data_IF_662095356053
#
_entry.id   IF_662095356053
#
_cell.length_a   1.000
_cell.length_b   1.000
_cell.length_c   1.000
_cell.angle_alpha   90.00
_cell.angle_beta   90.00
_cell.angle_gamma   90.00
#
_symmetry.space_group_name_H-M   'P 1'
#
loop_
_entity.id
_entity.type
_entity.pdbx_description
1 polymer ?
#
# COMPACT_ATOMS: atom_id res chain seq x y z
N UNK A 1 12.46 -29.51 -44.12
CA UNK A 1 13.88 -29.16 -42.31
C UNK A 1 12.83 -28.38 -41.62
N UNK A 2 12.83 -28.06 -40.59
CA UNK A 2 12.52 -28.95 -39.37
C UNK A 2 12.78 -28.48 -38.13
N UNK A 3 11.48 -29.24 -37.22
CA UNK A 3 12.06 -29.29 -35.70
C UNK A 3 11.53 -27.64 -35.32
N UNK A 4 9.93 -27.75 -34.43
CA UNK A 4 9.42 -28.52 -33.35
C UNK A 4 10.25 -27.69 -32.05
N UNK A 5 8.92 -27.44 -31.06
CA UNK A 5 9.74 -26.85 -29.97
C UNK A 5 8.04 -26.88 -29.18
N UNK A 6 7.40 -28.14 -29.00
CA UNK A 6 6.06 -27.59 -28.02
C UNK A 6 6.39 -27.31 -26.61
N UNK A 7 5.10 -27.09 -26.28
CA UNK A 7 5.21 -27.33 -24.61
C UNK A 7 6.02 -26.39 -23.73
N UNK A 8 4.91 -25.25 -23.07
CA UNK A 8 3.73 -25.71 -21.94
C UNK A 8 2.86 -24.50 -22.12
N UNK A 9 1.63 -25.88 -22.13
CA UNK A 9 0.44 -24.54 -21.48
C UNK A 9 0.44 -24.70 -20.13
N UNK A 10 0.60 -23.85 -19.75
CA UNK A 10 0.46 -23.59 -18.21
C UNK A 10 -0.98 -23.01 -18.32
N UNK A 11 -2.15 -23.73 -18.16
CA UNK A 11 -3.58 -23.19 -17.71
C UNK A 11 -3.51 -22.36 -17.00
N UNK A 12 -4.43 -21.27 -17.81
CA UNK A 12 -5.57 -20.37 -16.60
C UNK A 12 -4.79 -19.47 -15.86
N UNK A 13 -4.31 -18.37 -16.07
CA UNK A 13 -4.18 -17.28 -15.29
C UNK A 13 -3.21 -15.93 -16.37
N UNK A 14 -3.85 -15.05 -16.68
CA UNK A 14 -3.44 -14.16 -17.66
C UNK A 14 -2.60 -13.27 -16.62
N UNK A 15 -1.38 -13.23 -16.83
CA UNK A 15 -0.23 -12.38 -16.10
C UNK A 15 0.12 -11.22 -15.42
N UNK A 16 -0.27 -11.12 -14.62
CA UNK A 16 -0.61 -10.37 -13.75
C UNK A 16 0.29 -8.71 -13.94
N UNK A 17 1.15 -8.91 -14.84
CA UNK A 17 2.21 -7.78 -15.72
C UNK A 17 0.92 -6.96 -16.11
N UNK A 18 0.24 -7.11 -17.08
CA UNK A 18 -0.95 -7.05 -18.04
C UNK A 18 -2.15 -5.55 -17.94
N UNK A 19 -2.52 -5.57 -16.55
CA UNK A 19 -3.64 -5.11 -15.96
C UNK A 19 -2.95 -3.83 -15.31
N UNK A 20 -1.97 -3.60 -15.18
CA UNK A 20 -1.59 -1.71 -14.73
C UNK A 20 -2.09 -0.94 -16.31
N UNK A 21 -2.07 -1.45 -17.27
CA UNK A 21 -2.37 -0.08 -18.47
C UNK A 21 -3.67 0.15 -18.35
N UNK A 22 -4.57 -0.14 -17.40
CA UNK A 22 -6.08 0.12 -17.41
C UNK A 22 -6.50 0.92 -16.18
N UNK A 23 -6.04 1.45 -15.58
CA UNK A 23 -6.05 2.60 -14.35
C UNK A 23 -6.20 4.12 -15.10
N UNK A 24 -7.19 3.89 -16.00
CA UNK A 24 -7.72 4.93 -16.66
C UNK A 24 -6.75 6.54 -15.60
N UNK A 25 -6.40 7.30 -16.25
CA UNK A 25 -5.84 8.60 -15.86
C UNK A 25 -6.92 9.21 -15.37
N UNK A 26 -7.99 9.25 -14.11
CA UNK A 26 -9.00 10.44 -13.96
C UNK A 26 -7.89 11.18 -13.23
N UNK A 27 -7.96 12.22 -14.04
CA UNK A 27 -7.83 14.10 -13.60
C UNK A 27 -8.09 14.08 -12.56
N UNK A 28 -8.27 13.38 -11.48
CA UNK A 28 -8.35 13.65 -9.91
C UNK A 28 -7.01 13.70 -8.87
N UNK A 29 -7.12 14.17 -7.75
CA UNK A 29 -5.97 14.38 -7.23
C UNK A 29 -6.04 12.58 -6.12
N UNK A 30 -5.21 11.87 -6.76
CA UNK A 30 -5.17 10.42 -5.89
C UNK A 30 -5.09 10.77 -4.39
N UNK A 31 -5.78 10.06 -3.86
CA UNK A 31 -6.09 9.93 -2.55
C UNK A 31 -4.73 8.81 -1.95
N UNK A 32 -4.29 9.15 -0.59
CA UNK A 32 -3.11 8.10 -0.48
C UNK A 32 -3.75 8.50 1.61
N UNK A 33 -3.89 7.25 1.72
CA UNK A 33 -4.18 6.91 3.34
C UNK A 33 -3.00 6.43 4.04
N UNK A 34 -2.79 6.98 5.06
CA UNK A 34 -1.60 6.38 6.21
C UNK A 34 -2.47 5.51 7.83
N UNK A 35 -2.59 4.66 7.58
CA UNK A 35 -2.91 4.08 8.68
C UNK A 35 -2.41 4.01 9.76
N UNK A 36 -3.40 3.36 10.87
CA UNK A 36 -2.78 3.52 12.46
C UNK A 36 -2.65 2.03 12.41
N UNK A 37 -0.95 1.57 12.84
CA UNK A 37 -0.36 0.35 13.35
C UNK A 37 -0.97 -0.60 14.41
N UNK A 38 -2.05 -1.39 14.35
CA UNK A 38 -2.22 -2.16 15.69
C UNK A 38 -1.44 -3.41 16.11
N UNK A 39 -0.33 -3.71 15.48
CA UNK A 39 0.30 -4.71 15.83
C UNK A 39 1.23 -4.81 17.27
N UNK A 40 0.67 -5.57 18.13
CA UNK A 40 1.23 -5.50 19.21
C UNK A 40 3.37 -4.90 19.33
N UNK A 41 3.51 -3.93 20.10
CA UNK A 41 4.83 -3.59 19.93
C UNK A 41 5.25 -2.86 18.62
N UNK A 42 4.23 -2.78 17.90
CA UNK A 42 4.57 -2.05 16.47
C UNK A 42 4.81 -0.21 17.04
N UNK A 43 5.96 0.28 16.40
CA UNK A 43 5.50 1.69 17.14
C UNK A 43 6.21 2.65 15.66
N UNK A 44 6.40 2.15 14.58
CA UNK A 44 6.49 2.74 13.39
C UNK A 44 5.08 3.31 12.87
N UNK A 45 5.61 4.04 12.10
CA UNK A 45 4.56 4.64 11.12
C UNK A 45 5.28 4.76 9.61
N UNK A 46 4.13 4.70 8.60
CA UNK A 46 4.33 4.51 7.41
C UNK A 46 4.75 5.73 6.45
N UNK A 47 5.02 6.72 7.03
CA UNK A 47 4.73 7.94 6.85
C UNK A 47 4.95 9.15 7.65
N UNK A 48 6.26 9.91 7.49
CA UNK A 48 6.59 10.87 8.80
C UNK A 48 5.70 12.10 8.17
N UNK A 49 5.53 13.12 8.77
CA UNK A 49 5.46 14.56 8.26
C UNK A 49 5.81 15.00 7.51
N UNK A 50 7.19 14.86 7.43
CA UNK A 50 8.03 15.41 6.02
C UNK A 50 8.00 14.98 5.14
N UNK A 51 7.76 13.13 4.98
CA UNK A 51 6.90 12.67 3.44
C UNK A 51 5.66 12.92 3.49
N UNK A 52 4.95 13.26 4.21
CA UNK A 52 3.58 13.76 3.74
C UNK A 52 3.85 15.40 3.26
N UNK A 53 4.72 16.54 3.96
CA UNK A 53 4.69 17.28 2.88
C UNK A 53 5.23 17.35 1.52
N UNK A 54 6.09 16.51 1.49
CA UNK A 54 7.19 16.15 -0.18
C UNK A 54 5.82 15.22 -0.64
N UNK A 55 4.68 14.64 -0.04
CA UNK A 55 3.92 14.18 -1.12
C UNK A 55 2.71 15.12 -1.39
N UNK A 56 2.56 15.59 -0.78
CA UNK A 56 1.34 17.04 -0.81
C UNK A 56 2.19 17.92 -1.89
N UNK A 57 3.56 18.45 -1.87
CA UNK A 57 4.35 18.56 -2.97
C UNK A 57 4.32 18.38 -4.28
N UNK A 58 3.99 17.18 -4.62
CA UNK A 58 3.59 16.45 -5.96
C UNK A 58 2.22 16.32 -6.43
N UNK A 59 1.34 17.13 -5.29
CA UNK A 59 -0.36 16.94 -6.26
C UNK A 59 -0.96 16.05 -5.31
N UNK A 60 -0.23 14.94 -4.47
CA UNK A 60 -1.18 14.14 -3.57
C UNK A 60 -2.37 14.51 -2.42
N UNK A 61 -3.49 13.82 -2.45
CA UNK A 61 -4.13 14.30 -1.21
C UNK A 61 -3.84 13.23 -0.20
N UNK A 62 -3.18 13.64 1.33
CA UNK A 62 -2.87 12.43 2.53
C UNK A 62 -4.16 12.95 3.09
N UNK A 63 -4.30 11.44 3.80
CA UNK A 63 -5.50 11.36 4.77
C UNK A 63 -4.45 10.92 6.07
N UNK A 64 -4.61 10.86 7.20
CA UNK A 64 -3.85 10.37 7.93
C UNK A 64 -4.85 9.77 8.99
N UNK A 65 -5.19 8.56 9.49
CA UNK A 65 -5.81 7.70 10.78
C UNK A 65 -5.32 8.73 12.19
N UNK A 66 -6.01 9.14 12.79
CA UNK A 66 -5.71 9.65 14.29
C UNK A 66 -5.15 8.95 14.76
N UNK A 67 -3.98 9.36 15.07
CA UNK A 67 -3.29 8.74 16.57
C UNK A 67 -1.82 7.75 15.27
N UNK A 68 -2.28 7.43 14.32
CA UNK A 68 -1.18 6.87 14.00
C UNK A 68 0.25 7.25 13.98
N UNK A 69 0.68 8.36 14.14
CA UNK A 69 1.97 8.78 14.38
C UNK A 69 2.08 8.76 16.32
N UNK A 70 1.77 9.06 17.37
CA UNK A 70 1.75 8.87 18.18
C UNK A 70 2.75 7.86 18.63
N UNK A 71 2.28 6.08 18.44
CA UNK A 71 3.44 6.08 18.82
C UNK A 71 4.97 5.59 18.51
N UNK A 72 5.22 6.80 17.27
CA UNK A 72 6.76 7.09 17.10
C UNK A 72 6.81 8.22 17.14
N UNK A 73 6.40 8.94 18.11
CA UNK A 73 6.53 10.04 18.51
C UNK A 73 6.20 11.72 17.63
N UNK A 74 5.34 11.24 16.98
CA UNK A 74 4.76 12.76 15.77
C UNK A 74 3.05 12.75 16.27
N UNK A 75 2.77 14.01 16.52
CA UNK A 75 1.77 14.32 17.33
C UNK A 75 0.35 14.60 15.72
N UNK A 76 -0.73 14.54 15.97
CA UNK A 76 -1.68 14.73 15.00
C UNK A 76 -1.36 15.66 14.82
N UNK A 77 -1.37 17.13 15.39
CA UNK A 77 -0.78 18.75 15.00
C UNK A 77 0.16 18.73 13.87
N UNK A 78 1.38 17.80 14.54
CA UNK A 78 1.91 18.03 13.19
C UNK A 78 2.37 17.46 11.71
N UNK A 79 0.90 16.49 11.85
CA UNK A 79 0.80 15.68 10.49
C UNK A 79 -0.47 16.72 9.50
N UNK A 80 -1.11 17.35 10.50
CA UNK A 80 -2.47 18.29 10.15
C UNK A 80 -1.09 19.62 9.59
N UNK A 81 -0.32 19.98 10.02
CA UNK A 81 0.38 21.22 10.04
C UNK A 81 1.23 20.65 8.59
N UNK A 82 1.63 19.65 8.65
CA UNK A 82 2.00 19.09 6.92
C UNK A 82 1.03 19.10 6.16
N UNK A 83 0.20 19.40 6.30
CA UNK A 83 -0.87 19.53 5.19
C UNK A 83 -2.13 18.11 5.04
N UNK A 84 -2.09 17.15 5.68
CA UNK A 84 -2.45 15.85 5.60
C UNK A 84 -3.81 16.33 6.51
N UNK A 85 -4.83 15.55 5.73
CA UNK A 85 -6.34 15.50 6.79
C UNK A 85 -6.47 14.02 7.20
N UNK A 86 -7.01 14.72 8.50
CA UNK A 86 -7.13 13.32 9.64
C UNK A 86 -8.34 12.53 9.72
N UNK A 87 -7.80 11.60 9.90
CA UNK A 87 -9.63 11.00 9.40
C UNK A 87 -9.76 9.94 10.69
N UNK A 88 -10.87 9.19 10.82
CA UNK A 88 -10.84 8.59 11.86
C UNK A 88 -11.14 6.81 11.26
N UNK A 89 -10.79 5.92 12.30
CA UNK A 89 -10.41 4.75 11.40
C UNK A 89 -11.23 4.12 10.89
N UNK A 90 -12.40 4.30 10.74
CA UNK A 90 -13.83 3.68 10.11
C UNK A 90 -14.86 4.50 9.35
N UNK A 91 -13.84 5.71 9.08
CA UNK A 91 -14.19 6.99 8.22
C UNK A 91 -14.83 6.46 7.10
N UNK A 92 -15.35 7.18 6.39
CA UNK A 92 -15.96 7.17 4.70
C UNK A 92 -14.41 7.14 4.12
N UNK A 93 -13.60 7.79 4.58
CA UNK A 93 -11.62 8.20 4.05
C UNK A 93 -11.64 6.77 3.14
N UNK A 94 -11.89 5.48 4.08
CA UNK A 94 -11.58 4.50 3.87
C UNK A 94 -12.25 3.84 2.87
N UNK A 95 -13.07 4.01 1.96
CA UNK A 95 -13.58 3.30 0.25
C UNK A 95 -13.53 4.30 -0.17
N UNK A 96 -13.08 5.94 -0.31
CA UNK A 96 -12.93 6.80 -1.05
C UNK A 96 -11.26 6.36 -1.57
N UNK A 97 -10.42 5.70 -0.66
CA UNK A 97 -8.88 5.78 -0.59
C UNK A 97 -8.57 5.49 -2.18
N UNK A 98 -7.46 5.75 -2.81
CA UNK A 98 -7.12 4.83 -4.12
C UNK A 98 -5.84 4.35 -3.65
N UNK A 99 -4.96 4.54 -2.58
CA UNK A 99 -3.74 3.79 -1.88
C UNK A 99 -3.95 3.95 -0.57
N UNK A 100 -3.56 3.00 0.14
CA UNK A 100 -3.13 2.64 1.75
C UNK A 100 -1.55 2.49 1.73
N UNK A 101 -1.03 3.18 2.68
CA UNK A 101 0.32 3.00 3.09
C UNK A 101 0.42 2.69 4.30
N UNK A 102 1.03 1.44 4.83
CA UNK A 102 1.02 0.57 5.93
C UNK A 102 2.25 0.05 6.30
N UNK A 103 2.37 -0.38 7.42
CA UNK A 103 4.26 -0.99 8.08
C UNK A 103 3.76 -2.33 7.71
N UNK A 104 2.59 -2.40 8.43
CA UNK A 104 2.12 -4.19 8.78
C UNK A 104 0.75 -4.33 7.81
N UNK A 105 0.53 -5.67 6.97
CA UNK A 105 -0.72 -5.81 6.67
C UNK A 105 -1.86 -5.59 7.74
N UNK A 106 -2.48 -5.06 7.67
CA UNK A 106 -3.93 -4.63 8.49
C UNK A 106 -4.41 -5.76 8.43
N UNK A 107 -5.77 -6.23 8.91
CA UNK A 107 -7.18 -6.48 9.28
C UNK A 107 -7.47 -7.23 8.04
N UNK A 108 -8.28 -8.68 7.34
CA UNK A 108 -8.81 -8.42 6.16
C UNK A 108 -10.09 -7.56 6.31
N UNK A 109 -10.47 -7.30 7.71
CA UNK A 109 -11.93 -6.85 7.79
C UNK A 109 -11.69 -5.30 7.05
N UNK A 110 -10.46 -4.78 7.52
CA UNK A 110 -10.22 -3.44 7.49
C UNK A 110 -10.02 -3.09 5.59
N UNK A 111 -9.48 -4.36 4.89
CA UNK A 111 -9.47 -4.35 3.26
C UNK A 111 -10.72 -4.50 2.66
N UNK A 112 -11.18 -5.16 3.86
CA UNK A 112 -12.46 -5.47 3.14
C UNK A 112 -13.50 -3.76 2.46
N UNK A 113 -13.10 -2.59 3.20
CA UNK A 113 -13.47 -1.25 3.36
C UNK A 113 -13.14 -0.44 2.24
N UNK A 114 -12.20 -1.05 1.67
CA UNK A 114 -11.33 -0.18 0.41
C UNK A 114 -12.54 -0.36 -0.48
N UNK A 115 -12.35 0.87 -1.49
CA UNK A 115 -12.30 0.61 -2.84
C UNK A 115 -11.55 0.23 -3.46
N UNK A 116 -12.68 -0.61 -4.33
CA UNK A 116 -11.91 -1.41 -5.96
C UNK A 116 -10.99 -1.49 -6.24
N UNK A 117 -10.25 -2.12 -6.19
CA UNK A 117 -8.99 -1.35 -7.57
C UNK A 117 -7.72 -0.66 -6.76
N UNK A 118 -8.30 -0.28 -5.00
CA UNK A 118 -7.22 0.67 -4.43
C UNK A 118 -5.88 -0.40 -4.20
N UNK A 119 -4.58 0.46 -3.82
CA UNK A 119 -3.01 -0.02 -3.79
C UNK A 119 -2.64 0.13 -2.66
N UNK A 120 -2.47 -1.24 -1.92
CA UNK A 120 -2.02 -1.62 -0.63
C UNK A 120 -0.32 -1.43 -0.58
N UNK A 121 0.21 -0.67 0.00
CA UNK A 121 1.86 -0.70 0.01
C UNK A 121 2.39 -0.88 1.08
N UNK A 122 2.94 -1.96 1.61
CA UNK A 122 3.81 -2.20 2.79
C UNK A 122 4.31 -3.94 3.30
N UNK A 123 4.49 -3.94 4.33
CA UNK A 123 5.10 -5.51 4.72
C UNK A 123 4.14 -6.35 4.78
N UNK A 124 4.15 -7.00 3.52
CA UNK A 124 2.51 -8.32 3.69
C UNK A 124 2.75 -9.27 3.85
N UNK A 125 4.11 -10.03 4.11
CA UNK A 125 4.28 -11.46 4.75
C UNK A 125 3.48 -12.34 3.36
N UNK A 126 3.70 -12.45 2.56
CA UNK A 126 2.55 -12.67 0.93
C UNK A 126 2.77 -14.72 1.53
N UNK A 127 3.93 -15.38 1.81
CA UNK A 127 3.88 -16.25 1.86
C UNK A 127 3.27 -17.24 3.32
N UNK A 128 2.94 -15.86 4.27
CA UNK A 128 2.12 -16.90 5.61
C UNK A 128 1.01 -16.39 5.48
N UNK A 129 0.48 -15.25 4.87
CA UNK A 129 -1.12 -14.20 4.56
C UNK A 129 -1.86 -15.34 3.56
N UNK A 130 -2.41 -16.08 3.66
CA UNK A 130 -3.46 -16.86 2.70
C UNK A 130 -4.77 -16.26 2.64
N UNK A 131 -5.10 -15.97 3.85
CA UNK A 131 -6.39 -15.03 4.22
C UNK A 131 -6.47 -13.76 3.65
N UNK A 132 -5.09 -12.80 3.24
CA UNK A 132 -4.63 -12.01 2.97
C UNK A 132 -5.04 -11.65 1.38
N UNK A 133 -4.60 -12.83 0.69
CA UNK A 133 -4.45 -13.00 -0.45
C UNK A 133 -5.69 -13.05 -1.15
N UNK A 134 -6.58 -14.14 -0.42
CA UNK A 134 -8.03 -14.15 -0.79
C UNK A 134 -9.01 -12.65 -0.62
N UNK A 135 -8.39 -12.14 0.19
CA UNK A 135 -9.09 -10.68 0.45
C UNK A 135 -8.81 -9.63 -0.18
N UNK A 136 -7.69 -9.74 -1.00
CA UNK A 136 -7.13 -8.77 -1.97
C UNK A 136 -7.46 -9.12 -3.85
N UNK A 137 -7.16 -10.84 -3.90
CA UNK A 137 -8.43 -11.18 -4.65
C UNK A 137 -9.93 -10.92 -5.10
N UNK A 138 -11.06 -11.28 -3.61
CA UNK A 138 -11.93 -11.07 -3.89
C UNK A 138 -12.35 -9.37 -4.26
N UNK A 139 -11.45 -8.65 -3.61
CA UNK A 139 -12.04 -7.13 -3.46
C UNK A 139 -11.04 -6.54 -4.75
N UNK A 140 -10.10 -7.05 -5.81
CA UNK A 140 -9.74 -7.16 -6.75
C UNK A 140 -8.56 -5.81 -6.33
N UNK A 141 -8.31 -5.43 -5.07
CA UNK A 141 -7.08 -5.28 -5.08
C UNK A 141 -5.62 -5.06 -5.63
N UNK A 142 -4.74 -4.00 -6.06
CA UNK A 142 -3.38 -4.18 -5.98
C UNK A 142 -2.50 -4.27 -4.56
N UNK A 143 -1.31 -4.96 -4.87
CA UNK A 143 -0.71 -5.10 -3.52
C UNK A 143 0.89 -4.88 -4.02
N UNK A 144 1.73 -4.36 -3.41
CA UNK A 144 2.82 -3.99 -3.48
C UNK A 144 4.09 -4.60 -2.09
N UNK A 145 4.19 -6.00 -1.80
CA UNK A 145 5.28 -6.46 -0.87
C UNK A 145 6.48 -5.78 -0.89
N UNK A 146 6.56 -5.23 0.02
CA UNK A 146 7.95 -4.22 0.19
C UNK A 146 9.25 -5.32 0.37
N UNK A 147 8.50 -6.04 1.07
CA UNK A 147 9.71 -7.12 1.36
C UNK A 147 10.18 -7.96 -0.02
N UNK A 148 9.36 -8.34 -1.00
CA UNK A 148 10.27 -8.81 -2.06
C UNK A 148 10.43 -8.08 -3.24
N UNK A 149 10.72 -6.94 -3.00
CA UNK A 149 11.64 -6.39 -3.85
C UNK A 149 12.80 -6.57 -4.93
N UNK A 150 13.23 -6.86 -5.83
CA UNK A 150 14.17 -6.98 -6.43
C UNK A 150 15.41 -6.42 -5.45
N UNK A 151 16.51 -6.93 -5.73
CA UNK A 151 17.54 -6.47 -4.47
C UNK A 151 18.70 -6.18 -5.92
N UNK A 152 18.16 -5.05 -6.79
CA UNK A 152 18.90 -4.51 -7.73
C UNK A 152 19.60 -3.19 -7.41
N UNK A 153 20.73 -2.83 -8.11
CA UNK A 153 21.40 -1.32 -7.64
C UNK A 153 20.19 -0.58 -8.44
N UNK A 154 19.25 -0.31 -9.54
CA UNK A 154 17.94 0.63 -9.36
C UNK A 154 17.08 0.71 -8.22
N UNK A 155 16.57 -0.54 -7.39
CA UNK A 155 15.91 -0.32 -6.41
C UNK A 155 16.18 -0.87 -4.96
N UNK A 156 17.64 0.06 -4.92
CA UNK A 156 18.29 0.06 -3.49
C UNK A 156 18.11 1.38 -2.92
N UNK A 157 17.19 2.04 -3.52
CA UNK A 157 16.72 3.09 -2.74
C UNK A 157 15.40 2.85 -2.31
N UNK A 158 14.70 1.60 -2.48
CA UNK A 158 13.20 1.72 -2.27
C UNK A 158 13.68 -0.25 -0.96
N UNK A 159 14.69 -0.43 -1.09
CA UNK A 159 14.83 -1.36 -0.20
C UNK A 159 14.79 -1.70 1.54
N UNK A 160 13.30 -1.77 1.72
CA UNK A 160 13.14 -1.28 3.45
C UNK A 160 13.84 -2.21 4.23
N UNK A 161 14.09 -3.43 3.58
CA UNK A 161 14.21 -4.61 4.52
C UNK A 161 16.39 -4.00 4.49
N UNK A 162 16.86 -3.62 4.19
CA UNK A 162 17.85 -2.59 4.22
C UNK A 162 17.99 -1.65 5.16
N UNK A 163 17.16 -1.48 5.15
CA UNK A 163 16.61 0.17 6.10
C UNK A 163 16.13 -0.43 7.91
N UNK A 164 15.65 -1.33 7.86
CA UNK A 164 15.38 -1.99 9.16
C UNK A 164 15.88 -2.84 9.93
N UNK A 165 17.34 -3.18 9.00
CA UNK A 165 18.40 -4.22 9.45
C UNK A 165 19.20 -3.68 10.35
#
# INVERSE_FOLDING_TARGET
MGKCAQSTRFAGQPCIVQRLSAAKRSAGLLSLLIVQERRAGETRVAATPETVRRLRGRGLSIQLERGAGLTAGYSDEDYAGAGAQLVDANGESWRSTDALLCVNAPEPERLSTLKSGALLLGLLNPYGAKELVATLQERQLSALALELLPRISRAQSMDVLSSQA
#
